data_IF_394498392501
#
_entry.id   IF_394498392501
#
_cell.length_a   1.000
_cell.length_b   1.000
_cell.length_c   1.000
_cell.angle_alpha   90.00
_cell.angle_beta   90.00
_cell.angle_gamma   90.00
#
_symmetry.space_group_name_H-M   'P 1'
#
loop_
_entity.id
_entity.type
_entity.pdbx_description
1 polymer ?
#
# COMPACT_ATOMS: atom_id res chain seq x y z
N UNK A 1 7.28 -25.97 13.33
CA UNK A 1 6.73 -24.94 13.52
C UNK A 1 5.11 -25.51 13.83
N UNK A 2 4.68 -25.42 14.96
CA UNK A 2 3.47 -25.40 15.67
C UNK A 2 2.76 -24.40 15.11
N UNK A 3 1.67 -25.00 14.37
CA UNK A 3 0.68 -23.99 13.45
C UNK A 3 -0.61 -25.18 14.04
N UNK A 4 -1.19 -23.40 15.05
CA UNK A 4 -2.38 -23.58 15.95
C UNK A 4 -3.98 -23.56 14.96
N UNK A 5 -4.17 -24.44 14.30
CA UNK A 5 -5.43 -24.53 13.32
C UNK A 5 -6.86 -23.97 14.25
N UNK A 6 -7.03 -22.94 13.86
CA UNK A 6 -8.18 -22.12 14.50
C UNK A 6 -9.68 -22.92 13.94
N UNK A 7 -10.69 -23.56 14.91
CA UNK A 7 -11.63 -24.50 14.31
C UNK A 7 -12.65 -23.37 15.17
N UNK A 8 -13.71 -23.20 14.02
CA UNK A 8 -14.78 -22.57 14.96
C UNK A 8 -15.17 -20.72 14.55
N UNK A 9 -14.34 -20.54 13.13
CA UNK A 9 -14.90 -19.33 12.81
C UNK A 9 -16.44 -19.15 12.35
N UNK A 10 -16.81 -17.64 13.05
CA UNK A 10 -18.11 -17.75 12.66
C UNK A 10 -18.51 -17.59 10.75
N UNK A 11 -17.43 -17.72 10.45
CA UNK A 11 -17.27 -17.15 8.59
C UNK A 11 -16.19 -18.24 8.03
N UNK A 12 -16.52 -18.53 6.82
CA UNK A 12 -15.52 -19.57 6.14
C UNK A 12 -14.73 -18.64 6.33
N UNK A 13 -13.13 -19.05 5.95
CA UNK A 13 -11.73 -18.15 5.80
C UNK A 13 -11.72 -19.18 4.06
N UNK A 14 -11.03 -17.96 2.91
CA UNK A 14 -10.47 -18.38 1.97
C UNK A 14 -9.29 -17.59 1.89
N UNK A 15 -8.21 -17.85 0.32
CA UNK A 15 -7.33 -16.88 -0.14
C UNK A 15 -8.08 -15.25 -0.63
N UNK A 16 -8.23 -14.78 -0.29
CA UNK A 16 -7.96 -13.10 -0.50
C UNK A 16 -6.99 -12.69 -1.52
N UNK A 17 -6.56 -12.14 -2.45
CA UNK A 17 -5.61 -11.04 -3.18
C UNK A 17 -4.58 -11.38 -2.51
N UNK A 18 -3.25 -11.62 -3.08
CA UNK A 18 -1.81 -11.41 -2.11
C UNK A 18 -1.67 -12.49 -0.76
N UNK A 19 -2.73 -13.58 -0.47
CA UNK A 19 -2.94 -14.51 0.31
C UNK A 19 -3.13 -13.73 1.71
N UNK A 20 -4.04 -12.32 1.53
CA UNK A 20 -4.25 -11.04 2.43
C UNK A 20 -2.50 -10.61 3.16
N UNK A 21 -1.80 -10.53 2.55
CA UNK A 21 -0.43 -9.54 2.74
C UNK A 21 -0.97 -8.48 2.73
N UNK A 22 -2.25 -7.67 2.25
CA UNK A 22 -2.30 -6.31 2.37
C UNK A 22 -2.13 -5.84 3.79
N UNK A 23 -2.61 -6.49 4.69
CA UNK A 23 -3.04 -6.53 5.80
C UNK A 23 -1.15 -6.30 6.58
N UNK A 24 -0.66 -7.23 6.33
CA UNK A 24 0.80 -7.00 7.10
C UNK A 24 1.37 -6.10 6.33
N UNK A 25 1.67 -5.88 5.02
CA UNK A 25 1.93 -4.17 3.86
C UNK A 25 1.38 -3.19 4.96
N UNK A 26 0.33 -2.73 5.14
CA UNK A 26 -0.25 -1.81 5.64
C UNK A 26 0.30 -1.37 7.27
N UNK A 27 0.52 -2.72 7.81
CA UNK A 27 1.33 -2.63 9.41
C UNK A 27 2.62 -1.85 9.66
N UNK A 28 2.94 -2.88 8.55
CA UNK A 28 4.76 -2.69 8.02
C UNK A 28 5.05 -1.32 7.37
N UNK A 29 4.22 -0.70 6.47
CA UNK A 29 4.69 1.05 6.04
C UNK A 29 3.88 1.72 6.87
N UNK A 30 2.47 1.82 7.59
CA UNK A 30 2.62 2.90 8.57
C UNK A 30 3.54 2.87 9.32
N UNK A 31 4.20 1.86 10.27
CA UNK A 31 5.14 1.86 11.20
C UNK A 31 6.36 2.61 10.40
N UNK A 32 6.75 2.22 9.39
CA UNK A 32 7.65 2.94 9.03
C UNK A 32 7.76 4.22 8.79
N UNK A 33 6.43 4.62 8.46
CA UNK A 33 6.27 6.30 8.34
C UNK A 33 6.12 6.92 9.67
N UNK A 34 5.69 6.22 10.77
CA UNK A 34 5.60 6.64 11.85
C UNK A 34 6.76 6.74 12.56
N UNK A 35 7.70 5.68 12.21
CA UNK A 35 8.82 6.32 12.76
C UNK A 35 10.34 7.06 12.31
N UNK A 36 9.69 7.22 10.86
CA UNK A 36 10.29 8.70 10.23
C UNK A 36 9.60 9.93 10.63
N UNK A 37 8.28 9.86 10.70
CA UNK A 37 7.27 11.34 11.45
C UNK A 37 8.23 11.48 13.15
N UNK A 38 8.80 10.51 14.26
CA UNK A 38 9.29 10.25 15.43
C UNK A 38 10.53 11.19 15.54
N UNK A 39 11.14 10.66 14.03
CA UNK A 39 12.60 11.30 13.84
C UNK A 39 12.57 12.52 13.15
N UNK A 40 11.46 13.01 12.31
CA UNK A 40 11.46 14.33 11.64
C UNK A 40 11.67 14.01 10.27
N UNK A 41 12.19 12.84 10.24
CA UNK A 41 12.86 12.48 8.61
C UNK A 41 11.35 12.31 6.97
N UNK A 42 11.98 12.27 6.65
CA UNK A 42 10.99 12.48 5.28
C UNK A 42 10.92 10.82 4.91
N UNK A 43 9.99 10.60 5.06
CA UNK A 43 9.43 8.95 4.96
C UNK A 43 10.37 8.18 3.92
N UNK A 44 10.45 9.11 2.51
CA UNK A 44 11.28 8.17 1.55
C UNK A 44 12.41 8.13 1.64
N UNK A 45 13.04 9.38 1.84
CA UNK A 45 14.37 9.12 2.76
C UNK A 45 14.62 8.60 3.72
N UNK A 46 14.01 8.01 4.60
CA UNK A 46 14.22 7.17 5.14
C UNK A 46 13.85 6.24 4.90
N UNK A 47 13.39 5.31 4.03
CA UNK A 47 12.78 3.92 3.37
C UNK A 47 13.90 3.50 2.89
N UNK A 48 14.35 5.01 2.04
CA UNK A 48 16.20 4.62 1.15
C UNK A 48 17.21 4.06 1.51
N UNK A 49 17.20 5.26 2.87
CA UNK A 49 18.63 4.36 3.92
C UNK A 49 18.31 3.03 4.27
N UNK A 50 17.22 2.41 4.93
CA UNK A 50 16.66 1.35 5.47
C UNK A 50 16.72 0.17 4.05
N UNK A 51 16.55 0.59 2.73
CA UNK A 51 16.74 -0.50 1.97
C UNK A 51 18.37 -0.98 1.40
N UNK A 52 18.56 -2.35 1.53
CA UNK A 52 19.94 -2.54 0.67
C UNK A 52 19.76 -3.15 -0.52
N UNK A 53 18.70 -3.57 -0.76
CA UNK A 53 18.11 -4.34 -2.45
C UNK A 53 18.44 -3.20 -3.63
N UNK A 54 19.06 -3.30 -4.58
CA UNK A 54 18.99 -1.85 -5.40
C UNK A 54 17.73 -2.00 -6.50
N UNK A 55 17.14 -3.04 -6.75
CA UNK A 55 15.62 -3.13 -7.41
C UNK A 55 14.75 -2.07 -6.60
N UNK A 56 14.46 -2.39 -5.32
CA UNK A 56 13.82 -2.19 -4.15
C UNK A 56 13.98 -0.51 -4.51
N UNK A 57 15.26 0.09 -4.02
CA UNK A 57 15.85 1.60 -4.43
C UNK A 57 15.32 2.14 -5.36
N UNK A 58 15.55 1.44 -6.82
CA UNK A 58 15.52 1.54 -8.14
C UNK A 58 13.45 2.22 -8.10
N UNK A 59 12.24 1.10 -7.60
CA UNK A 59 11.16 1.28 -7.48
C UNK A 59 10.86 2.60 -6.67
N UNK A 60 11.07 2.62 -5.55
CA UNK A 60 10.87 3.57 -4.27
C UNK A 60 11.09 5.50 -5.34
N UNK A 61 12.12 5.36 -5.84
CA UNK A 61 13.31 6.18 -6.49
C UNK A 61 12.34 6.99 -7.54
N UNK A 62 12.10 6.16 -8.01
CA UNK A 62 11.13 6.14 -9.43
C UNK A 62 10.04 6.77 -9.30
N UNK A 63 9.29 6.04 -8.22
CA UNK A 63 7.82 6.54 -8.08
C UNK A 63 8.61 7.76 -7.36
N UNK A 64 9.29 7.94 -6.56
CA UNK A 64 9.37 9.93 -5.71
C UNK A 64 10.01 10.84 -6.80
N UNK A 65 10.33 9.98 -7.95
CA UNK A 65 10.78 11.34 -8.85
C UNK A 65 9.48 11.66 -10.11
N UNK A 66 8.94 10.60 -10.13
CA UNK A 66 7.65 10.86 -10.93
C UNK A 66 6.74 11.58 -10.85
N UNK A 67 6.89 11.56 -8.99
CA UNK A 67 5.56 12.56 -8.49
C UNK A 67 6.19 13.99 -8.16
N UNK A 68 7.16 14.44 -8.40
CA UNK A 68 8.48 15.57 -7.72
C UNK A 68 8.27 15.22 -6.12
N UNK A 69 8.02 14.57 -5.74
CA UNK A 69 7.92 13.86 -4.13
C UNK A 69 8.09 15.20 -3.23
N UNK A 70 9.63 15.83 -3.15
CA UNK A 70 9.31 17.00 -2.30
C UNK A 70 8.68 18.29 -2.56
N UNK A 71 8.66 18.31 -3.88
CA UNK A 71 7.88 19.58 -4.31
C UNK A 71 6.32 19.87 -3.87
N UNK A 72 5.70 18.01 -4.02
CA UNK A 72 4.14 18.07 -4.28
C UNK A 72 3.93 18.20 -3.06
N UNK A 73 5.01 17.25 -2.04
CA UNK A 73 4.94 17.24 -0.70
C UNK A 73 4.25 19.01 0.29
N UNK A 74 5.42 19.24 0.15
CA UNK A 74 5.47 20.70 0.48
C UNK A 74 4.41 21.63 -0.40
N UNK A 75 3.68 21.52 -1.13
CA UNK A 75 2.91 22.22 -1.63
C UNK A 75 1.60 21.89 -1.62
N UNK A 76 1.29 20.77 -1.22
CA UNK A 76 -0.24 19.79 -0.73
C UNK A 76 -0.17 20.26 1.12
N UNK A 77 1.32 20.24 1.54
CA UNK A 77 0.98 20.60 3.12
C UNK A 77 0.52 22.01 3.67
N UNK A 78 1.16 22.96 2.47
CA UNK A 78 0.23 24.08 2.43
C UNK A 78 -1.61 24.07 2.72
N UNK A 79 -2.12 23.21 1.58
CA UNK A 79 -3.53 22.98 1.37
C UNK A 79 -3.95 22.41 2.88
N UNK A 80 -4.78 22.55 3.63
CA UNK A 80 -5.24 21.85 4.50
C UNK A 80 -6.50 20.86 3.90
N UNK A 81 -6.10 19.69 4.86
CA UNK A 81 -6.97 18.05 4.25
C UNK A 81 -6.11 17.51 3.40
N UNK A 82 -5.59 17.92 2.71
CA UNK A 82 -3.82 17.07 1.76
C UNK A 82 -3.33 16.81 2.14
N UNK A 83 -3.12 15.51 1.52
CA UNK A 83 -1.96 14.56 2.15
C UNK A 83 -1.05 13.78 0.90
N UNK A 84 -0.07 13.24 0.90
CA UNK A 84 0.81 12.77 0.12
C UNK A 84 1.69 11.69 0.97
N UNK A 85 0.75 10.60 0.40
CA UNK A 85 1.72 9.07 1.18
C UNK A 85 2.38 8.36 0.40
N UNK A 86 3.03 7.63 0.80
CA UNK A 86 4.08 6.39 -0.14
C UNK A 86 4.27 5.10 0.33
N UNK A 87 3.77 3.98 0.29
CA UNK A 87 3.90 2.81 0.37
C UNK A 87 5.03 1.74 -0.59
N UNK A 88 5.82 0.60 0.05
CA UNK A 88 6.70 -0.02 -0.81
C UNK A 88 6.53 -1.52 -0.07
N UNK A 89 6.31 -2.23 -1.33
CA UNK A 89 6.08 -3.99 -1.08
C UNK A 89 6.74 -4.43 -2.06
N UNK A 90 7.39 -5.86 -1.29
CA UNK A 90 7.92 -6.47 -1.98
C UNK A 90 7.15 -8.20 -1.98
N UNK A 91 6.95 -8.64 -3.01
CA UNK A 91 5.87 -10.16 -3.01
C UNK A 91 6.60 -11.01 -2.59
N UNK A 92 6.35 -11.71 -1.55
CA UNK A 92 6.67 -12.87 -1.20
C UNK A 92 8.52 -12.66 -0.53
N UNK A 93 9.17 -11.52 -0.54
CA UNK A 93 10.19 -11.04 -0.02
C UNK A 93 11.13 -11.49 -1.21
N UNK A 94 10.85 -12.05 -2.67
CA UNK A 94 11.48 -12.89 -3.55
C UNK A 94 11.48 -12.68 -4.67
N UNK A 95 9.90 -11.94 -5.39
CA UNK A 95 9.12 -11.76 -6.20
C UNK A 95 9.04 -10.37 -6.36
N UNK A 96 7.91 -9.74 -7.19
CA UNK A 96 7.62 -8.63 -7.44
C UNK A 96 7.94 -7.26 -6.55
N UNK A 97 8.44 -5.94 -6.63
CA UNK A 97 8.87 -5.16 -6.43
C UNK A 97 7.60 -3.88 -6.58
N UNK A 98 6.72 -3.16 -6.09
CA UNK A 98 6.08 -1.88 -6.01
C UNK A 98 5.98 -1.04 -4.97
N UNK A 99 5.98 -0.15 -5.56
CA UNK A 99 5.81 1.05 -5.06
C UNK A 99 4.43 2.47 -5.51
N UNK A 100 3.75 2.61 -4.19
CA UNK A 100 2.83 3.29 -4.52
C UNK A 100 2.55 4.55 -4.13
N UNK A 101 2.32 6.14 -4.35
CA UNK A 101 2.63 7.16 -4.05
C UNK A 101 0.30 7.10 -4.13
N UNK A 102 0.57 8.15 -3.26
CA UNK A 102 -0.98 8.28 -3.15
C UNK A 102 -1.49 9.92 -2.45
N UNK A 103 -1.98 10.52 -3.95
CA UNK A 103 -2.67 12.11 -3.36
C UNK A 103 -4.05 11.91 -2.79
N UNK A 104 -4.15 12.41 -1.59
CA UNK A 104 -5.28 12.30 -0.79
C UNK A 104 -5.93 13.86 -0.47
N UNK A 105 -7.13 13.32 -0.57
CA UNK A 105 -7.75 15.01 0.00
C UNK A 105 -9.17 14.37 1.17
N UNK A 106 -8.95 15.03 2.10
CA UNK A 106 -10.24 15.12 3.18
C UNK A 106 -10.87 15.90 3.48
N UNK A 107 -11.53 16.27 3.52
CA UNK A 107 -13.32 16.54 3.80
C UNK A 107 -14.72 16.29 4.80
N UNK A 108 -15.50 15.68 4.43
CA UNK A 108 -16.27 15.28 5.10
C UNK A 108 -16.03 13.57 4.85
N UNK A 109 -15.18 13.03 4.25
CA UNK A 109 -14.77 11.96 3.68
C UNK A 109 -13.03 11.76 2.90
N UNK A 110 -12.37 10.58 3.39
CA UNK A 110 -11.68 10.68 2.37
C UNK A 110 -11.86 10.34 1.07
N UNK A 111 -11.14 11.68 0.11
CA UNK A 111 -10.65 10.94 -1.24
C UNK A 111 -9.67 11.07 -1.76
N UNK A 112 -9.27 9.46 -2.39
CA UNK A 112 -8.13 9.21 -3.19
C UNK A 112 -8.45 9.96 -4.51
N UNK A 113 -7.46 10.94 -4.66
CA UNK A 113 -7.28 11.98 -5.80
C UNK A 113 -6.16 11.36 -6.90
N UNK A 114 -5.40 10.62 -6.82
CA UNK A 114 -3.98 10.13 -7.65
C UNK A 114 -3.52 8.94 -7.07
N UNK A 115 -3.44 7.89 -7.57
CA UNK A 115 -2.52 7.16 -7.20
C UNK A 115 -1.28 6.94 -8.45
N UNK A 116 -0.10 6.84 -8.18
CA UNK A 116 0.83 6.62 -8.83
C UNK A 116 1.11 5.53 -8.36
N UNK A 117 1.72 3.64 -9.33
CA UNK A 117 1.61 3.15 -9.00
C UNK A 117 3.05 2.29 -10.19
N UNK A 118 4.17 2.55 -9.54
CA UNK A 118 5.38 1.88 -10.08
C UNK A 118 6.20 0.30 -9.46
N UNK A 119 6.21 -0.49 -10.72
CA UNK A 119 6.62 -1.98 -9.91
C UNK A 119 7.51 -2.02 -11.23
N UNK A 120 8.18 -2.96 -10.47
CA UNK A 120 9.81 -3.81 -10.99
C UNK A 120 8.88 -5.35 -11.15
N UNK A 121 8.37 -5.70 -11.94
CA UNK A 121 7.30 -7.05 -12.20
C UNK A 121 8.79 -8.70 -13.12
N UNK A 122 9.90 -7.76 -13.54
CA UNK A 122 10.59 -8.72 -14.42
C UNK A 122 10.26 -8.28 -15.84
N UNK A 123 10.23 -9.67 -16.05
CA UNK A 123 9.91 -10.07 -17.93
C UNK A 123 8.29 -9.77 -17.98
N UNK A 124 8.07 -8.56 -18.81
CA UNK A 124 6.87 -8.56 -19.31
C UNK A 124 6.73 -8.93 -20.62
N UNK A 125 5.40 -9.98 -20.53
CA UNK A 125 5.13 -10.47 -21.76
C UNK A 125 3.90 -9.95 -22.25
N UNK A 126 3.31 -9.79 -21.71
CA UNK A 126 1.80 -8.77 -21.88
C UNK A 126 1.50 -7.52 -21.52
N UNK A 127 1.75 -6.06 -21.83
CA UNK A 127 2.42 -5.25 -21.18
C UNK A 127 0.53 -4.12 -20.68
N UNK A 128 -0.04 -4.70 -21.50
CA UNK A 128 -1.21 -3.68 -21.21
C UNK A 128 -1.87 -4.88 -20.14
N UNK A 129 -1.81 -5.91 -20.21
CA UNK A 129 -2.23 -6.84 -19.01
C UNK A 129 -1.30 -6.55 -17.80
N UNK A 130 -0.20 -6.29 -17.75
CA UNK A 130 0.28 -6.12 -16.43
C UNK A 130 -0.01 -4.54 -16.10
N UNK A 131 -0.78 -4.09 -16.88
CA UNK A 131 -1.02 -2.62 -16.77
C UNK A 131 -2.28 -2.54 -16.17
N UNK A 132 -3.07 -3.36 -16.96
CA UNK A 132 -4.82 -3.68 -15.97
C UNK A 132 -4.56 -4.26 -14.82
N UNK A 133 -3.67 -5.04 -14.58
CA UNK A 133 -3.38 -6.14 -13.32
C UNK A 133 -2.64 -4.85 -11.84
N UNK A 134 -2.20 -3.98 -12.50
CA UNK A 134 -1.61 -3.04 -11.61
C UNK A 134 -2.88 -1.79 -11.11
N UNK A 135 -3.40 -1.37 -12.20
CA UNK A 135 -5.40 -0.78 -11.62
C UNK A 135 -5.76 -1.19 -11.02
N UNK A 136 -5.89 -2.21 -11.64
CA UNK A 136 -7.52 -2.97 -11.06
C UNK A 136 -6.72 -3.39 -9.14
N UNK A 137 -5.63 -3.78 -9.02
CA UNK A 137 -5.08 -3.80 -7.87
C UNK A 137 -5.05 -2.75 -6.64
N UNK A 138 -4.68 -1.38 -7.81
CA UNK A 138 -5.08 0.10 -7.02
C UNK A 138 -6.47 0.12 -6.45
N UNK A 139 -7.06 -0.08 -7.50
CA UNK A 139 -8.81 -0.08 -6.98
C UNK A 139 -9.36 -0.59 -6.02
N UNK A 140 -9.03 -1.87 -6.23
CA UNK A 140 -9.57 -2.78 -5.18
C UNK A 140 -8.90 -2.51 -3.94
N UNK A 141 -7.35 -2.28 -3.39
CA UNK A 141 -6.60 -1.93 -2.32
C UNK A 141 -7.60 -0.60 -2.01
N UNK A 142 -8.02 0.50 -2.93
CA UNK A 142 -8.66 1.61 -2.27
C UNK A 142 -9.79 1.35 -1.90
N UNK A 143 -10.58 0.25 -2.31
CA UNK A 143 -11.99 -0.04 -1.82
C UNK A 143 -11.71 -0.30 -0.23
N UNK A 144 -10.50 -1.72 -0.04
CA UNK A 144 -10.22 -2.24 1.06
C UNK A 144 -10.32 -1.05 1.78
N UNK A 145 -9.21 0.13 1.60
CA UNK A 145 -8.92 1.22 2.76
C UNK A 145 -10.08 1.79 3.17
N UNK A 146 -10.73 1.94 2.26
CA UNK A 146 -11.59 2.93 2.61
C UNK A 146 -13.32 2.84 2.68
N UNK A 147 -13.94 1.71 2.43
CA UNK A 147 -15.31 1.30 2.17
C UNK A 147 -15.45 -0.13 2.50
N UNK A 148 -14.43 -1.32 2.36
CA UNK A 148 -14.87 -2.56 2.28
C UNK A 148 -15.42 -3.00 4.07
N UNK A 149 -16.13 -3.43 4.37
CA UNK A 149 -15.87 -4.01 6.23
C UNK A 149 -16.76 -4.99 6.32
N UNK A 150 -16.77 -6.44 6.48
CA UNK A 150 -17.44 -6.83 7.25
C UNK A 150 -17.97 -6.93 7.98
N UNK A 151 -19.19 -7.33 8.63
CA UNK A 151 -19.50 -7.47 10.14
C UNK A 151 -20.12 -8.88 10.53
N UNK A 152 -19.62 -8.98 11.64
CA UNK A 152 -20.10 -10.46 12.49
C UNK A 152 -20.09 -10.81 13.65
N UNK A 153 -21.09 -11.56 14.21
CA UNK A 153 -20.99 -12.11 15.73
C UNK A 153 -20.90 -13.09 15.57
N UNK A 154 -20.05 -13.83 17.03
CA UNK A 154 -19.97 -14.91 17.52
C UNK A 154 -20.36 -16.29 17.01
N UNK A 155 -21.60 -16.27 15.72
CA UNK A 155 -22.02 -17.49 15.05
C UNK A 155 -21.98 -16.70 13.62
N UNK A 156 -22.05 -15.66 12.82
CA UNK A 156 -22.44 -15.37 11.32
C UNK A 156 -21.77 -14.38 11.23
N UNK A 157 -22.01 -13.71 9.93
CA UNK A 157 -21.64 -12.71 9.18
C UNK A 157 -23.07 -11.81 9.14
N UNK A 158 -22.83 -10.58 9.96
CA UNK A 158 -24.13 -9.98 9.65
C UNK A 158 -24.23 -8.85 8.73
N UNK A 159 -23.33 -8.29 7.92
CA UNK A 159 -23.56 -7.39 6.99
C UNK A 159 -24.04 -8.06 5.40
N UNK A 160 -25.73 -7.36 5.30
CA UNK A 160 -25.88 -7.55 3.87
C UNK A 160 -25.28 -7.20 2.78
#
# INVERSE_FOLDING_TARGET
MNAHRLLGLPFRTSALRSLGAHANVFACESFMDEIADDQGLDPVAFRLSKLEDPRAKAVVQTAANQVNWSERRQSLARKEGWGLGMAYARYKSKGAYCAVVAEVEVTHQVNVRRLWVVADIGEIIHADGAISQLEGGAIQSTSWALKEQAHWDNQHITST
#
